data_IF_334503880104
#
_entry.id   IF_334503880104
#
_cell.length_a   1.000
_cell.length_b   1.000
_cell.length_c   1.000
_cell.angle_alpha   90.00
_cell.angle_beta   90.00
_cell.angle_gamma   90.00
#
_symmetry.space_group_name_H-M   'P 1'
#
loop_
_entity.id
_entity.type
_entity.pdbx_description
1 polymer ?
#
# COMPACT_ATOMS: atom_id res chain seq x y z
N UNK A 1 12.16 8.63 3.75
CA UNK A 1 12.95 7.91 4.71
C UNK A 1 11.62 6.95 5.69
N UNK A 2 9.96 7.42 5.35
CA UNK A 2 10.03 6.33 6.31
C UNK A 2 9.61 4.88 5.08
N UNK A 3 9.78 5.25 3.85
CA UNK A 3 9.78 3.97 3.13
C UNK A 3 11.12 3.35 3.37
N UNK A 4 12.29 3.80 3.08
CA UNK A 4 13.58 3.30 3.59
C UNK A 4 13.27 2.35 5.27
N UNK A 5 12.99 3.45 5.99
CA UNK A 5 12.79 2.61 7.59
C UNK A 5 11.58 1.09 7.42
N UNK A 6 11.00 1.29 6.32
CA UNK A 6 10.00 0.13 6.66
C UNK A 6 10.66 -0.79 5.52
N UNK A 7 11.32 -0.63 4.57
CA UNK A 7 12.70 -1.33 3.82
C UNK A 7 13.54 -1.79 4.83
N UNK A 8 14.10 -1.53 5.55
CA UNK A 8 15.17 -1.64 6.53
C UNK A 8 14.63 -2.74 7.59
N UNK A 9 13.75 -2.07 8.28
CA UNK A 9 12.81 -3.23 8.93
C UNK A 9 12.37 -4.66 8.64
N UNK A 10 12.23 -4.56 7.68
CA UNK A 10 11.83 -5.87 6.88
C UNK A 10 13.00 -6.64 6.38
N UNK A 11 13.90 -5.72 5.59
CA UNK A 11 15.11 -6.93 5.38
C UNK A 11 16.17 -6.89 6.48
N UNK A 12 16.13 -6.45 7.52
CA UNK A 12 17.01 -6.90 8.89
C UNK A 12 15.73 -7.22 9.88
N UNK A 13 14.65 -7.37 10.39
CA UNK A 13 13.97 -7.96 11.23
C UNK A 13 13.99 -9.60 10.98
N UNK A 14 13.63 -10.69 11.93
CA UNK A 14 13.44 -12.01 11.86
C UNK A 14 11.66 -11.96 11.26
N UNK A 15 10.78 -10.63 11.77
CA UNK A 15 9.21 -10.46 11.41
C UNK A 15 9.09 -10.48 9.86
N UNK A 16 10.23 -9.89 9.52
CA UNK A 16 10.00 -9.40 7.84
C UNK A 16 10.07 -11.01 7.17
N UNK A 17 10.87 -11.75 7.59
CA UNK A 17 11.27 -13.55 6.89
C UNK A 17 10.14 -14.06 7.35
N UNK A 18 10.14 -14.00 8.80
CA UNK A 18 8.31 -14.75 9.65
C UNK A 18 7.04 -14.82 8.19
N UNK A 19 6.59 -13.10 8.06
CA UNK A 19 5.79 -12.33 7.29
C UNK A 19 5.78 -13.08 6.05
N UNK A 20 6.74 -13.46 5.00
CA UNK A 20 7.34 -14.00 3.77
C UNK A 20 6.89 -15.66 3.49
N UNK A 21 7.36 -16.19 5.04
CA UNK A 21 7.10 -17.57 5.31
C UNK A 21 5.48 -17.89 5.49
N UNK A 22 4.62 -17.13 5.96
CA UNK A 22 3.14 -16.84 6.30
C UNK A 22 2.38 -17.06 5.10
N UNK A 23 2.99 -15.85 3.75
CA UNK A 23 2.35 -15.56 3.03
C UNK A 23 2.42 -16.69 2.06
N UNK A 24 3.60 -17.62 1.84
CA UNK A 24 3.94 -18.77 1.12
C UNK A 24 3.00 -19.96 1.47
N UNK A 25 2.92 -19.91 3.01
CA UNK A 25 2.02 -21.08 3.75
C UNK A 25 2.33 -21.04 5.13
N UNK A 26 0.95 -20.38 5.69
CA UNK A 26 0.01 -20.86 7.12
C UNK A 26 0.55 -22.00 7.53
N UNK A 27 -0.09 -22.94 6.97
CA UNK A 27 -0.17 -24.09 7.29
C UNK A 27 1.05 -24.98 7.60
N UNK A 28 1.98 -24.73 6.71
CA UNK A 28 3.09 -25.00 7.01
C UNK A 28 3.87 -24.20 8.15
N UNK A 29 3.81 -23.02 8.03
CA UNK A 29 5.00 -22.29 8.88
C UNK A 29 4.25 -22.85 10.97
N UNK A 30 3.09 -22.84 10.91
CA UNK A 30 2.52 -23.14 12.29
C UNK A 30 3.27 -24.47 12.54
N UNK A 31 3.10 -25.64 11.65
CA UNK A 31 3.98 -27.34 12.07
C UNK A 31 5.82 -27.10 11.77
N UNK A 32 6.53 -25.95 11.23
CA UNK A 32 7.79 -25.41 11.73
C UNK A 32 7.74 -24.40 13.29
N UNK A 33 6.84 -24.42 14.10
CA UNK A 33 6.91 -23.50 15.18
C UNK A 33 6.63 -22.16 15.01
N UNK A 34 6.33 -21.34 13.85
CA UNK A 34 6.21 -20.25 13.72
C UNK A 34 4.83 -19.39 14.00
N UNK A 35 5.01 -18.93 15.80
CA UNK A 35 3.84 -18.34 16.26
C UNK A 35 2.93 -17.64 15.08
N UNK A 36 2.31 -18.37 14.10
CA UNK A 36 1.50 -17.10 13.33
C UNK A 36 0.70 -16.23 14.02
N UNK A 37 0.11 -16.31 15.05
CA UNK A 37 -0.79 -15.48 16.26
C UNK A 37 0.68 -13.81 16.17
N UNK A 38 1.29 -14.70 16.62
CA UNK A 38 2.14 -13.40 17.01
C UNK A 38 2.97 -12.49 15.74
N UNK A 39 3.22 -13.24 14.28
CA UNK A 39 3.14 -12.43 13.30
C UNK A 39 2.41 -11.33 13.06
N UNK A 40 1.13 -12.21 13.26
CA UNK A 40 0.19 -11.47 12.23
C UNK A 40 -0.21 -10.08 13.57
N UNK A 41 -0.32 -9.83 14.92
CA UNK A 41 -0.09 -8.71 15.34
C UNK A 41 0.37 -7.62 15.22
N UNK A 42 1.84 -8.66 15.39
CA UNK A 42 3.07 -7.44 14.78
C UNK A 42 2.80 -6.96 13.80
N UNK A 43 2.20 -7.46 12.45
CA UNK A 43 1.76 -7.03 11.18
C UNK A 43 0.51 -5.71 11.47
N UNK A 44 -0.11 -6.39 11.72
CA UNK A 44 -1.50 -5.15 12.09
C UNK A 44 -0.64 -3.75 13.07
N UNK A 45 0.44 -3.80 14.00
CA UNK A 45 0.63 -2.82 14.94
C UNK A 45 1.06 -1.99 13.65
N UNK A 46 2.70 -2.67 12.91
CA UNK A 46 3.40 -2.21 12.13
C UNK A 46 1.93 -1.38 10.63
N UNK A 47 1.56 -1.71 10.30
CA UNK A 47 0.15 -1.31 9.36
C UNK A 47 -0.37 -0.03 10.16
N UNK A 48 -0.81 -0.62 11.04
CA UNK A 48 -1.85 0.39 11.44
C UNK A 48 -0.90 1.58 12.21
N UNK A 49 0.61 1.41 12.30
CA UNK A 49 1.33 2.46 13.09
C UNK A 49 1.97 3.34 11.54
N UNK A 50 1.59 3.01 10.51
CA UNK A 50 2.48 3.50 9.29
C UNK A 50 1.08 4.25 9.00
N UNK A 51 -0.43 3.91 8.81
CA UNK A 51 -1.37 4.02 8.51
C UNK A 51 -1.92 5.59 9.27
N UNK A 52 -1.46 5.50 10.49
CA UNK A 52 -1.37 6.70 11.28
C UNK A 52 -0.27 7.99 11.22
N UNK A 53 0.88 7.34 10.68
CA UNK A 53 1.75 8.33 10.39
C UNK A 53 1.13 9.15 9.22
N UNK A 54 1.00 8.21 7.89
CA UNK A 54 0.29 8.70 6.71
C UNK A 54 -0.36 9.85 7.03
N UNK A 55 -1.96 9.24 7.68
CA UNK A 55 -3.05 10.27 8.24
C UNK A 55 -2.47 11.49 8.71
N UNK A 56 -1.76 11.83 9.55
CA UNK A 56 -1.25 13.15 10.57
C UNK A 56 -0.75 13.56 9.42
N UNK A 57 0.46 12.86 8.57
CA UNK A 57 0.95 13.74 7.48
C UNK A 57 0.22 14.52 6.73
N UNK A 58 -1.06 13.77 5.92
CA UNK A 58 -2.19 14.48 5.31
C UNK A 58 -2.78 15.29 6.05
N UNK A 59 -3.61 15.54 7.42
CA UNK A 59 -4.39 16.40 8.09
C UNK A 59 -3.07 17.69 8.28
N UNK A 60 -2.13 17.28 8.27
CA UNK A 60 -1.28 18.56 8.10
C UNK A 60 -1.23 19.52 6.69
N UNK A 61 -1.20 18.38 5.64
CA UNK A 61 -1.52 19.19 4.37
C UNK A 61 -2.36 19.84 3.63
N UNK A 62 -3.55 18.95 4.03
CA UNK A 62 -4.77 19.27 3.70
C UNK A 62 -5.61 19.84 4.62
N UNK A 63 -6.64 21.09 4.28
CA UNK A 63 -7.75 21.15 5.38
C UNK A 63 -8.59 20.11 5.73
N UNK A 64 -8.56 19.76 6.79
CA UNK A 64 -9.67 18.70 7.40
C UNK A 64 -11.21 18.47 7.20
N UNK A 65 -11.81 17.77 6.36
CA UNK A 65 -12.75 17.60 5.54
C UNK A 65 -13.86 16.53 5.74
N UNK A 66 -14.68 16.56 6.88
CA UNK A 66 -15.18 15.30 7.46
C UNK A 66 -15.29 13.77 6.04
N UNK A 67 -15.60 14.26 4.55
CA UNK A 67 -15.53 13.49 3.63
C UNK A 67 -14.01 13.21 3.40
N UNK A 68 -13.23 14.03 3.71
CA UNK A 68 -11.77 12.97 3.17
C UNK A 68 -11.58 12.37 2.91
N UNK A 69 -11.42 11.67 4.22
CA UNK A 69 -11.20 9.52 3.96
C UNK A 69 -12.22 8.80 2.58
N UNK A 70 -13.58 9.82 1.94
CA UNK A 70 -14.34 8.67 0.98
C UNK A 70 -13.29 8.92 -0.06
N UNK A 71 -13.15 10.85 -0.46
CA UNK A 71 -12.34 11.10 -1.32
C UNK A 71 -11.03 10.05 -1.74
N UNK A 72 -9.88 10.13 -0.55
CA UNK A 72 -9.25 9.30 -0.81
C UNK A 72 -8.94 7.87 -0.36
N UNK A 73 -9.85 7.09 -0.45
CA UNK A 73 -10.45 5.44 -0.29
C UNK A 73 -9.81 5.13 -1.43
N UNK A 74 -10.38 5.57 -2.48
CA UNK A 74 -10.71 5.61 -4.11
C UNK A 74 -8.58 5.29 -4.82
N UNK A 75 -7.80 6.60 -4.66
CA UNK A 75 -6.73 6.65 -4.81
C UNK A 75 -5.75 5.52 -3.87
N UNK A 76 -6.14 5.51 -2.65
CA UNK A 76 -5.90 4.58 -1.87
C UNK A 76 -5.27 2.88 -2.54
N UNK A 77 -6.74 2.62 -2.79
CA UNK A 77 -7.23 1.15 -2.97
C UNK A 77 -6.49 0.90 -4.86
N UNK A 78 -6.27 2.27 -5.72
CA UNK A 78 -5.36 2.31 -6.94
C UNK A 78 -4.12 2.32 -6.65
N UNK A 79 -3.30 2.95 -5.92
CA UNK A 79 -2.04 2.48 -5.32
C UNK A 79 -1.31 1.48 -4.81
N UNK A 80 -2.53 0.67 -4.16
CA UNK A 80 -2.28 -0.79 -3.47
C UNK A 80 -2.44 -2.08 -4.60
N UNK A 81 -3.59 -1.94 -5.55
CA UNK A 81 -3.83 -2.42 -6.68
C UNK A 81 -2.83 -1.98 -7.52
N UNK A 82 -2.17 -0.95 -8.32
CA UNK A 82 -1.00 -1.03 -9.15
C UNK A 82 0.29 -1.22 -8.67
N UNK A 83 0.55 -1.39 -6.99
CA UNK A 83 1.44 -1.75 -6.81
C UNK A 83 1.65 -3.29 -6.73
N UNK A 84 -0.02 -4.51 -6.66
CA UNK A 84 0.18 -5.72 -6.55
C UNK A 84 0.42 -6.27 -5.41
N UNK A 85 -0.90 -6.79 -5.02
CA UNK A 85 -1.19 -7.56 -3.90
C UNK A 85 0.24 -8.51 -3.42
N UNK A 86 0.47 -7.99 -1.83
CA UNK A 86 1.57 -8.83 -1.29
C UNK A 86 2.84 -8.26 -1.52
N UNK A 87 3.03 -7.06 -2.47
CA UNK A 87 4.78 -6.81 -2.89
C UNK A 87 4.96 -5.25 -2.60
N UNK A 88 5.69 -5.35 -1.35
CA UNK A 88 6.12 -3.87 -0.80
C UNK A 88 6.39 -2.62 -1.47
N UNK A 89 7.54 -3.40 -2.22
CA UNK A 89 8.21 -2.46 -2.90
C UNK A 89 7.25 -1.85 -4.38
N UNK A 90 6.57 -2.91 -4.61
CA UNK A 90 5.35 -2.38 -5.85
C UNK A 90 4.73 -1.33 -4.99
N UNK A 91 3.64 -1.65 -4.22
CA UNK A 91 3.19 -0.87 -3.49
C UNK A 91 3.43 0.68 -3.09
N UNK A 92 4.75 0.76 -2.87
CA UNK A 92 5.62 2.23 -2.87
C UNK A 92 5.56 3.04 -4.21
N UNK A 93 6.21 2.26 -5.24
CA UNK A 93 5.94 2.18 -5.95
C UNK A 93 4.41 3.26 -7.09
N UNK A 94 3.59 2.47 -6.53
CA UNK A 94 2.02 2.45 -7.12
C UNK A 94 1.90 3.43 -6.60
N UNK A 95 1.65 3.52 -5.12
CA UNK A 95 1.43 5.25 -4.27
C UNK A 95 2.36 6.27 -4.81
N UNK A 96 3.59 5.78 -5.33
CA UNK A 96 4.32 6.97 -5.61
C UNK A 96 3.66 7.50 -6.95
N UNK A 97 3.41 6.49 -8.01
CA UNK A 97 2.70 7.06 -9.15
C UNK A 97 1.38 7.88 -9.30
N UNK A 98 0.46 7.15 -8.18
CA UNK A 98 -0.33 7.54 -8.36
C UNK A 98 -0.73 9.03 -7.61
N UNK A 99 -0.21 9.30 -6.61
CA UNK A 99 0.78 10.21 -6.34
C UNK A 99 0.97 11.88 -7.07
N UNK A 100 2.10 11.34 -7.73
CA UNK A 100 2.47 12.41 -8.99
C UNK A 100 1.46 12.52 -9.82
N UNK A 101 0.30 11.62 -10.40
CA UNK A 101 -0.15 11.59 -11.59
C UNK A 101 -1.17 12.76 -10.51
N UNK A 102 -1.70 12.50 -9.43
CA UNK A 102 -2.79 13.36 -8.92
C UNK A 102 -2.30 14.75 -9.02
N UNK A 103 -1.11 15.17 -8.13
CA UNK A 103 -0.75 16.30 -8.04
C UNK A 103 -0.49 16.86 -9.26
N UNK A 104 -0.08 16.21 -10.46
CA UNK A 104 -0.12 16.78 -11.62
C UNK A 104 -1.48 17.41 -12.24
N UNK A 105 -1.97 16.24 -11.94
CA UNK A 105 -3.40 16.55 -12.42
C UNK A 105 -4.79 17.74 -11.82
N UNK A 106 -4.24 17.87 -10.40
CA UNK A 106 -4.60 19.07 -9.63
C UNK A 106 -4.17 20.11 -10.13
N UNK A 107 -3.32 20.14 -10.47
CA UNK A 107 -2.62 21.63 -11.07
C UNK A 107 -3.06 21.91 -12.41
N UNK A 108 -3.33 20.94 -13.36
CA UNK A 108 -3.77 21.29 -14.61
C UNK A 108 -5.09 21.62 -14.85
N UNK A 109 -6.30 20.61 -14.24
CA UNK A 109 -7.41 20.33 -14.41
C UNK A 109 -8.51 20.75 -13.33
N UNK A 110 -7.46 20.99 -12.22
CA UNK A 110 -8.50 21.30 -10.99
C UNK A 110 -9.11 20.14 -9.83
N UNK A 111 -8.97 20.35 -8.59
CA UNK A 111 -9.13 19.72 -7.17
C UNK A 111 -10.42 18.36 -7.98
N UNK A 112 -11.82 18.41 -8.50
CA UNK A 112 -12.63 17.70 -8.34
C UNK A 112 -11.89 16.25 -9.50
N UNK A 113 -10.84 16.78 -10.13
CA UNK A 113 -11.16 15.51 -11.21
C UNK A 113 -9.58 14.04 -10.34
N UNK A 114 -9.58 14.59 -9.29
CA UNK A 114 -8.88 14.29 -8.67
C UNK A 114 -9.22 12.57 -8.26
N UNK A 115 -10.01 12.38 -7.96
CA UNK A 115 -10.84 10.82 -7.62
C UNK A 115 -10.79 10.45 -9.08
N UNK A 116 -11.64 11.30 -10.35
CA UNK A 116 -11.65 10.62 -11.68
C UNK A 116 -10.38 10.02 -12.26
N UNK A 117 -9.21 10.69 -12.01
CA UNK A 117 -8.12 10.34 -12.69
C UNK A 117 -7.33 9.29 -11.86
N UNK A 118 -7.37 8.82 -10.32
CA UNK A 118 -7.11 7.75 -9.92
C UNK A 118 -8.04 6.29 -10.35
N UNK A 119 -9.42 6.91 -10.79
CA UNK A 119 -10.44 5.58 -11.03
C UNK A 119 -9.79 5.43 -12.96
N UNK A 120 -9.64 5.90 -13.43
CA UNK A 120 -8.97 5.84 -14.96
C UNK A 120 -7.65 4.82 -15.06
N UNK A 121 -6.55 5.83 -14.20
CA UNK A 121 -5.18 5.29 -13.85
C UNK A 121 -5.15 3.35 -13.29
N UNK A 122 -6.07 3.09 -12.00
CA UNK A 122 -7.04 1.49 -11.81
C UNK A 122 -7.37 1.30 -13.15
N UNK A 123 -8.26 1.79 -13.44
CA UNK A 123 -8.92 0.62 -14.89
C UNK A 123 -8.07 0.59 -15.91
N UNK A 124 -7.21 1.49 -16.63
CA UNK A 124 -6.20 1.39 -17.18
C UNK A 124 -4.89 0.91 -17.07
N UNK A 125 -4.90 0.17 -15.70
CA UNK A 125 -3.93 -0.85 -14.92
C UNK A 125 -4.57 -2.06 -15.06
N UNK A 126 -5.56 -2.41 -14.34
CA UNK A 126 -6.62 -3.32 -14.25
C UNK A 126 -6.81 -4.25 -15.93
N UNK A 127 -6.54 -2.85 -17.07
CA UNK A 127 -6.84 -3.80 -18.73
C UNK A 127 -5.23 -4.08 -19.18
N UNK A 128 -3.99 -3.45 -18.35
CA UNK A 128 -2.92 -4.03 -19.35
C UNK A 128 -1.99 -4.89 -18.24
N UNK A 129 -2.20 -4.87 -16.72
CA UNK A 129 -2.19 -5.98 -16.17
C UNK A 129 -3.02 -5.79 -15.19
N UNK A 130 -3.91 -7.42 -14.96
CA UNK A 130 -4.70 -7.17 -13.95
C UNK A 130 -4.16 -8.03 -11.93
N UNK A 131 -2.58 -7.97 -12.03
CA UNK A 131 -1.81 -8.56 -11.18
C UNK A 131 -1.00 -7.19 -10.08
N UNK A 132 -1.35 -6.14 -11.11
CA UNK A 132 0.10 -4.98 -10.21
C UNK A 132 1.47 -4.97 -11.19
N UNK A 133 1.93 -4.06 -10.82
CA UNK A 133 3.39 -4.33 -11.77
C UNK A 133 4.36 -5.22 -11.03
N UNK A 134 4.44 -5.76 -9.68
CA UNK A 134 4.90 -6.65 -8.78
C UNK A 134 4.15 -7.57 -8.45
N UNK A 135 2.93 -8.02 -9.00
CA UNK A 135 2.14 -8.79 -7.99
C UNK A 135 3.07 -10.11 -8.68
N UNK A 136 3.08 -11.29 -7.32
CA UNK A 136 3.21 -12.71 -7.44
C UNK A 136 2.37 -13.23 -8.01
N UNK A 137 2.85 -13.96 -9.15
CA UNK A 137 2.18 -15.08 -9.76
C UNK A 137 2.68 -16.17 -8.98
N UNK A 138 1.70 -16.75 -8.33
CA UNK A 138 1.47 -18.20 -7.63
C UNK A 138 1.47 -18.65 -8.46
N UNK A 139 2.41 -19.97 -8.76
CA UNK A 139 2.21 -20.41 -9.63
C UNK A 139 2.64 -22.00 -8.42
#
# INVERSE_FOLDING_TARGET
>A
MLVLGVHLLMTRTQTGRSMQALSQNAALARIVGIDVASVVRVTWIIGGALACVAGVMIGILVQIRPFMGFDMLLPMFAAAILGGIGSIPGAVLGGLIIGLAEAGAVQLIGAEWRAAISFIILMAVLFVRPIGLFGVRER
#
